data_IF_748866237158
#
_entry.id   IF_748866237158
#
_cell.length_a   1.000
_cell.length_b   1.000
_cell.length_c   1.000
_cell.angle_alpha   90.00
_cell.angle_beta   90.00
_cell.angle_gamma   90.00
#
_symmetry.space_group_name_H-M   'P 1'
#
loop_
_entity.id
_entity.type
_entity.pdbx_description
1 polymer ?
#
# COMPACT_ATOMS: atom_id res chain seq x y z
N UNK A 1 5.30 28.89 17.47
CA UNK A 1 3.96 27.78 16.56
C UNK A 1 3.50 28.28 15.61
N UNK A 2 3.42 29.03 14.91
CA UNK A 2 2.74 29.17 14.01
C UNK A 2 4.17 28.55 12.51
N UNK A 3 5.18 28.74 13.10
CA UNK A 3 6.33 28.89 12.08
C UNK A 3 6.36 27.57 11.42
N UNK A 4 6.09 26.20 12.70
CA UNK A 4 6.19 24.94 12.78
C UNK A 4 4.99 24.01 12.30
N UNK A 5 4.15 25.24 11.69
CA UNK A 5 3.05 24.23 11.45
C UNK A 5 3.19 24.58 9.67
N UNK A 6 3.48 25.45 9.60
CA UNK A 6 4.07 25.98 7.76
C UNK A 6 5.37 25.09 7.30
N UNK A 7 6.19 24.60 8.23
CA UNK A 7 7.66 24.20 8.00
C UNK A 7 7.14 22.40 7.69
N UNK A 8 6.05 21.98 8.71
CA UNK A 8 4.98 20.81 8.65
C UNK A 8 4.52 20.56 6.99
N UNK A 9 3.67 21.88 6.92
CA UNK A 9 2.89 21.82 5.63
C UNK A 9 3.58 21.63 4.34
N UNK A 10 4.98 21.98 4.33
CA UNK A 10 5.86 22.62 3.14
C UNK A 10 6.55 20.78 2.80
N UNK A 11 6.81 20.43 4.35
CA UNK A 11 7.21 18.61 4.36
C UNK A 11 6.36 17.74 3.91
N UNK A 12 5.27 17.98 4.02
CA UNK A 12 3.59 17.29 3.36
C UNK A 12 3.71 17.68 1.95
N UNK A 13 4.09 18.70 1.65
CA UNK A 13 3.69 19.12 -0.03
C UNK A 13 5.25 19.07 -0.76
N UNK A 14 6.20 18.08 -0.32
CA UNK A 14 7.23 17.80 -0.88
C UNK A 14 7.05 16.45 -0.84
N UNK A 15 6.63 15.66 0.14
CA UNK A 15 6.43 14.40 -0.07
C UNK A 15 5.58 13.78 -1.28
N UNK A 16 4.83 14.67 -1.83
CA UNK A 16 3.89 14.74 -2.99
C UNK A 16 4.65 14.92 -3.96
N UNK A 17 5.66 15.24 -4.40
CA UNK A 17 6.47 15.51 -5.86
C UNK A 17 7.57 14.33 -6.09
N UNK A 18 6.90 13.40 -6.03
CA UNK A 18 8.26 12.03 -6.35
C UNK A 18 7.18 11.17 -7.56
N UNK A 19 7.43 12.05 -8.20
CA UNK A 19 6.97 11.14 -10.12
C UNK A 19 8.25 10.36 -9.89
N UNK A 20 8.58 8.96 -9.79
CA UNK A 20 9.02 7.80 -9.95
C UNK A 20 8.59 7.62 -11.65
N UNK A 21 9.93 7.03 -12.60
CA UNK A 21 9.82 5.61 -13.39
C UNK A 21 9.38 4.84 -12.65
N UNK A 22 7.93 4.42 -13.07
CA UNK A 22 7.69 3.33 -12.82
C UNK A 22 8.04 1.81 -13.00
N UNK A 23 9.82 1.17 -12.89
CA UNK A 23 9.93 -0.20 -13.51
C UNK A 23 10.64 -1.14 -13.16
N UNK A 24 10.55 -1.68 -12.61
CA UNK A 24 11.00 -2.91 -11.53
C UNK A 24 11.11 -4.33 -11.82
N UNK A 25 12.11 -5.14 -11.54
CA UNK A 25 12.40 -6.61 -12.04
C UNK A 25 11.87 -7.64 -11.14
N UNK A 26 11.59 -8.57 -11.55
CA UNK A 26 11.21 -9.75 -10.77
C UNK A 26 11.81 -10.84 -11.19
N UNK A 27 12.16 -11.93 -10.57
CA UNK A 27 12.60 -13.13 -10.64
C UNK A 27 11.67 -14.52 -10.39
N UNK A 28 11.37 -14.99 -11.21
CA UNK A 28 9.71 -16.05 -10.81
C UNK A 28 10.94 -17.48 -12.04
N UNK A 29 11.39 -18.51 -11.36
CA UNK A 29 12.33 -19.70 -11.97
C UNK A 29 13.43 -19.14 -11.90
N UNK A 30 13.86 -19.36 -13.22
CA UNK A 30 15.33 -18.86 -14.01
C UNK A 30 15.32 -17.99 -14.61
N UNK A 31 13.93 -16.99 -15.09
CA UNK A 31 13.83 -15.81 -15.74
C UNK A 31 13.42 -14.79 -15.04
N UNK A 32 14.18 -13.62 -15.80
CA UNK A 32 14.21 -12.57 -15.29
C UNK A 32 12.86 -11.85 -16.09
N UNK A 33 12.11 -10.63 -15.22
CA UNK A 33 11.25 -10.18 -15.85
C UNK A 33 11.27 -8.77 -15.28
N UNK A 34 10.89 -7.56 -16.25
CA UNK A 34 10.84 -6.57 -16.36
C UNK A 34 9.62 -6.30 -16.62
N UNK A 35 9.08 -5.23 -15.78
CA UNK A 35 7.54 -4.45 -15.85
C UNK A 35 7.50 -3.20 -15.37
N UNK A 36 7.12 -2.79 -17.06
CA UNK A 36 6.73 -1.35 -16.84
C UNK A 36 5.45 -1.20 -16.37
N UNK A 37 5.38 -0.05 -15.26
CA UNK A 37 3.71 -0.18 -15.14
C UNK A 37 3.59 1.44 -16.14
N UNK A 38 4.61 2.25 -16.66
CA UNK A 38 3.83 3.55 -17.43
C UNK A 38 3.59 2.83 -18.57
N UNK A 39 3.78 2.16 -19.24
CA UNK A 39 3.51 1.40 -20.57
C UNK A 39 2.70 0.32 -19.84
N UNK A 40 2.74 -0.40 -18.77
CA UNK A 40 1.63 -1.75 -19.10
C UNK A 40 2.18 -2.96 -19.46
N UNK A 41 3.35 -3.12 -19.54
CA UNK A 41 3.94 -3.90 -20.24
C UNK A 41 4.75 -4.75 -19.26
N UNK A 42 5.18 -6.31 -19.29
CA UNK A 42 6.03 -7.05 -19.03
C UNK A 42 6.69 -7.81 -20.30
N UNK A 43 8.20 -7.57 -19.71
CA UNK A 43 9.49 -7.64 -20.62
C UNK A 43 10.26 -8.61 -20.37
N UNK A 44 10.59 -10.02 -21.10
CA UNK A 44 10.92 -10.69 -20.86
C UNK A 44 12.15 -10.88 -22.06
N UNK A 45 13.39 -10.84 -21.87
CA UNK A 45 14.25 -10.93 -23.33
C UNK A 45 14.37 -9.95 -24.40
N UNK A 46 13.40 -10.77 -25.71
CA UNK A 46 12.81 -9.60 -26.77
C UNK A 46 11.47 -9.63 -26.57
N UNK A 47 10.38 -10.50 -25.85
CA UNK A 47 9.47 -10.77 -25.99
C UNK A 47 8.56 -9.61 -25.03
N UNK A 48 7.47 -8.47 -25.24
CA UNK A 48 6.88 -7.90 -24.37
C UNK A 48 5.24 -8.29 -24.84
N UNK A 49 5.06 -8.34 -23.17
CA UNK A 49 3.72 -8.67 -22.98
C UNK A 49 3.10 -7.39 -22.48
N UNK A 50 1.37 -7.12 -23.26
CA UNK A 50 1.01 -5.80 -22.51
C UNK A 50 -0.47 -6.42 -21.93
N UNK A 51 -0.61 -5.94 -20.46
CA UNK A 51 -1.39 -5.89 -19.71
C UNK A 51 -2.47 -5.01 -19.39
N UNK A 52 -3.25 -5.54 -18.62
CA UNK A 52 -4.65 -4.35 -17.75
C UNK A 52 -4.90 -5.14 -16.83
N UNK A 53 -4.98 -4.32 -15.84
CA UNK A 53 -5.48 -4.80 -14.88
C UNK A 53 -6.12 -3.89 -13.82
N UNK A 54 -7.71 -4.84 -13.11
CA UNK A 54 -8.40 -4.01 -12.41
C UNK A 54 -8.82 -4.88 -11.72
N UNK A 55 -8.25 -4.30 -10.38
CA UNK A 55 -8.13 -4.87 -8.64
C UNK A 55 -9.49 -4.21 -8.34
N UNK A 56 -10.34 -4.89 -7.52
CA UNK A 56 -11.35 -4.61 -6.07
C UNK A 56 -10.43 -4.61 -4.41
N UNK A 57 -10.90 -3.58 -4.22
CA UNK A 57 -10.24 -3.46 -2.61
C UNK A 57 -10.41 -4.33 -1.57
N UNK A 58 -10.74 -6.18 -2.26
CA UNK A 58 -11.17 -6.87 -1.70
C UNK A 58 -10.22 -8.08 -1.90
N UNK A 59 -9.09 -7.95 -2.48
CA UNK A 59 -7.81 -8.80 -3.17
C UNK A 59 -8.76 -9.63 -4.71
N UNK A 60 -9.60 -9.15 -4.93
CA UNK A 60 -9.97 -9.78 -7.02
C UNK A 60 -9.63 -8.99 -7.48
N UNK A 61 -8.95 -9.59 -8.58
CA UNK A 61 -8.40 -8.87 -9.85
C UNK A 61 -8.85 -9.57 -10.98
N UNK A 62 -8.96 -8.86 -11.59
CA UNK A 62 -9.33 -9.11 -13.74
C UNK A 62 -8.21 -8.39 -14.36
N UNK A 63 -7.75 -9.62 -14.53
CA UNK A 63 -6.18 -9.37 -15.66
C UNK A 63 -6.75 -9.87 -16.73
N UNK A 64 -6.12 -9.01 -18.06
CA UNK A 64 -6.01 -9.55 -19.16
C UNK A 64 -4.50 -9.04 -19.53
N UNK A 65 -4.35 -10.15 -20.23
CA UNK A 65 -2.75 -10.11 -20.72
C UNK A 65 -2.65 -10.15 -22.54
N UNK A 66 -2.20 -9.44 -23.11
CA UNK A 66 -1.88 -9.59 -24.77
C UNK A 66 -0.81 -10.07 -25.29
N UNK A 67 -0.13 -10.83 -26.07
CA UNK A 67 1.11 -11.19 -26.15
C UNK A 67 1.84 -10.52 -27.57
N UNK A 68 3.02 -10.77 -27.76
CA UNK A 68 3.59 -10.20 -29.45
C UNK A 68 2.68 -11.00 -30.42
N UNK A 69 2.07 -12.01 -30.58
CA UNK A 69 1.46 -12.44 -32.13
C UNK A 69 0.03 -11.86 -31.37
N UNK A 70 -0.55 -11.17 -30.80
CA UNK A 70 -1.97 -10.89 -30.70
C UNK A 70 -3.37 -11.59 -30.00
N UNK A 71 -2.28 -12.82 -29.40
CA UNK A 71 -3.47 -13.61 -28.54
C UNK A 71 -3.60 -13.13 -27.20
N UNK A 72 -4.82 -13.59 -26.44
CA UNK A 72 -4.56 -13.15 -24.95
C UNK A 72 -4.95 -14.26 -24.22
N UNK A 73 -4.42 -13.46 -23.16
CA UNK A 73 -4.74 -14.71 -21.72
C UNK A 73 -5.52 -13.70 -20.54
N UNK A 74 -6.37 -14.08 -20.04
CA UNK A 74 -6.56 -13.66 -18.96
C UNK A 74 -6.97 -14.07 -17.48
N UNK A 75 -7.40 -13.87 -16.41
CA UNK A 75 -7.48 -14.28 -15.36
C UNK A 75 -8.66 -13.41 -14.62
N UNK A 76 -9.30 -13.97 -13.93
CA UNK A 76 -10.00 -13.15 -12.70
C UNK A 76 -10.77 -13.92 -11.66
N UNK A 77 -10.27 -13.13 -10.80
CA UNK A 77 -9.85 -13.92 -9.40
C UNK A 77 -9.33 -13.53 -8.40
N UNK A 78 -9.16 -14.27 -6.93
CA UNK A 78 -8.34 -13.92 -5.97
C UNK A 78 -6.69 -14.67 -6.35
N UNK A 79 -5.82 -14.72 -5.83
CA UNK A 79 -4.59 -15.14 -5.66
C UNK A 79 -4.36 -16.94 -5.77
N UNK A 80 -5.86 -17.24 -5.23
CA UNK A 80 -6.08 -18.61 -3.98
C UNK A 80 -7.05 -19.09 -4.96
N UNK A 81 -8.21 -18.61 -5.87
CA UNK A 81 -8.93 -18.99 -6.77
C UNK A 81 -9.46 -18.24 -7.46
N UNK A 82 -9.94 -18.90 -8.79
CA UNK A 82 -10.72 -17.91 -9.93
C UNK A 82 -11.04 -18.55 -11.22
N UNK A 83 -11.21 -17.51 -12.12
CA UNK A 83 -10.94 -18.91 -13.39
C UNK A 83 -10.17 -18.28 -14.16
N UNK A 84 -9.82 -19.02 -15.29
CA UNK A 84 -8.82 -18.39 -16.28
C UNK A 84 -9.34 -18.54 -18.01
N UNK A 85 -8.97 -17.89 -18.72
CA UNK A 85 -9.13 -18.20 -20.44
C UNK A 85 -8.01 -17.84 -21.47
N UNK A 86 -8.12 -18.37 -22.53
CA UNK A 86 -7.59 -17.54 -23.20
C UNK A 86 -8.26 -17.55 -24.53
N UNK A 87 -7.54 -16.81 -25.59
CA UNK A 87 -7.69 -16.77 -27.23
C UNK A 87 -7.23 -17.45 -27.81
N UNK A 88 -7.92 -17.74 -29.27
CA UNK A 88 -7.55 -18.45 -30.42
C UNK A 88 -5.69 -17.99 -30.60
N UNK A 89 -4.95 -18.93 -31.00
CA UNK A 89 -3.64 -18.69 -30.90
C UNK A 89 -2.63 -18.30 -29.81
N UNK A 90 -3.21 -18.90 -28.61
CA UNK A 90 -2.29 -18.98 -27.30
C UNK A 90 -1.74 -20.03 -27.45
N UNK A 91 0.21 -20.19 -27.39
CA UNK A 91 1.02 -20.61 -27.00
C UNK A 91 1.73 -20.41 -26.07
N UNK A 92 1.41 -21.38 -25.21
CA UNK A 92 2.66 -21.44 -24.14
C UNK A 92 3.65 -22.02 -24.35
N UNK A 93 4.30 -22.70 -25.17
CA UNK A 93 5.69 -23.30 -25.47
C UNK A 93 6.46 -22.23 -26.54
N UNK A 94 5.54 -21.36 -27.08
CA UNK A 94 6.20 -20.10 -27.75
C UNK A 94 6.53 -19.05 -26.64
N UNK A 95 5.99 -18.49 -26.08
CA UNK A 95 5.65 -17.31 -25.02
C UNK A 95 5.56 -17.84 -23.66
N UNK A 96 6.09 -17.36 -22.22
CA UNK A 96 5.54 -17.42 -21.30
C UNK A 96 4.52 -17.60 -20.89
N UNK A 97 3.96 -18.75 -20.17
CA UNK A 97 2.72 -19.38 -19.36
C UNK A 97 2.04 -18.21 -19.17
N UNK A 98 0.83 -17.85 -19.37
CA UNK A 98 0.20 -16.95 -18.75
C UNK A 98 -0.13 -16.37 -17.28
N UNK A 99 -0.01 -17.94 -16.35
CA UNK A 99 -0.19 -17.94 -15.15
C UNK A 99 0.61 -17.49 -14.40
N UNK A 100 1.78 -17.47 -14.76
CA UNK A 100 2.97 -16.95 -14.65
C UNK A 100 3.05 -15.14 -14.75
N UNK A 101 2.48 -14.90 -15.87
CA UNK A 101 2.45 -13.67 -16.10
C UNK A 101 1.35 -12.79 -15.03
N UNK A 102 0.05 -13.58 -15.20
CA UNK A 102 -0.46 -12.91 -14.03
C UNK A 102 -0.31 -13.31 -12.54
N UNK A 103 0.72 -14.29 -12.07
CA UNK A 103 1.17 -14.44 -10.85
C UNK A 103 2.36 -13.12 -10.30
N UNK A 104 2.88 -12.63 -11.69
CA UNK A 104 3.83 -11.70 -11.09
C UNK A 104 3.21 -10.01 -11.08
N UNK A 105 2.04 -10.00 -11.42
CA UNK A 105 1.08 -9.03 -11.28
C UNK A 105 0.19 -8.83 -9.94
N UNK A 106 -0.23 -10.06 -9.67
CA UNK A 106 -1.30 -10.48 -8.14
C UNK A 106 -0.30 -10.25 -7.34
N UNK A 107 0.95 -10.76 -7.62
CA UNK A 107 2.17 -10.51 -5.58
C UNK A 107 2.48 -8.91 -5.77
N UNK A 108 2.49 -8.11 -7.20
CA UNK A 108 2.68 -7.30 -7.11
C UNK A 108 1.59 -6.41 -6.64
N UNK A 109 0.53 -6.50 -6.93
CA UNK A 109 -0.87 -5.75 -6.31
C UNK A 109 -1.21 -6.09 -4.75
N UNK A 110 -0.86 -7.63 -4.49
CA UNK A 110 -1.12 -8.06 -2.91
C UNK A 110 0.66 -6.65 -2.30
N UNK A 111 1.68 -7.09 -2.55
CA UNK A 111 2.32 -6.20 -1.87
C UNK A 111 1.71 -4.57 -1.66
N UNK A 112 0.67 -4.43 -2.89
CA UNK A 112 0.72 -2.45 -2.56
C UNK A 112 -0.80 -2.51 -1.52
N UNK A 113 -1.41 -3.60 -1.63
CA UNK A 113 -2.93 -3.53 -0.88
C UNK A 113 -2.21 -4.10 0.64
N UNK A 114 -1.50 -4.99 0.87
CA UNK A 114 -1.24 -6.18 1.26
C UNK A 114 -0.73 -5.42 3.21
N UNK A 115 -0.29 -4.20 3.02
CA UNK A 115 0.12 -3.34 3.86
C UNK A 115 -1.14 -3.46 5.02
N UNK A 116 -1.37 -4.33 5.94
CA UNK A 116 -2.39 -4.72 6.45
C UNK A 116 -2.01 -3.46 7.92
N UNK A 117 -1.34 -3.09 8.12
CA UNK A 117 -1.05 -1.02 8.72
C UNK A 117 -2.19 0.08 8.36
N UNK A 118 -2.22 -0.26 7.00
CA UNK A 118 -3.43 0.85 6.31
C UNK A 118 -4.05 1.29 7.60
N UNK A 119 -5.33 0.36 7.78
CA UNK A 119 -6.29 0.69 8.73
C UNK A 119 -5.89 1.13 10.10
N UNK A 120 -4.85 0.80 10.37
CA UNK A 120 -3.78 1.10 11.91
C UNK A 120 -3.50 2.54 12.57
N UNK A 121 -2.94 2.71 10.67
CA UNK A 121 -2.04 4.14 10.87
C UNK A 121 -3.47 5.23 10.98
N UNK A 122 -4.50 5.40 10.98
CA UNK A 122 -5.72 6.55 11.09
C UNK A 122 -6.04 6.35 12.62
N UNK A 123 -6.24 5.43 13.40
CA UNK A 123 -6.54 5.18 14.71
C UNK A 123 -5.26 5.83 15.88
N UNK A 124 -4.24 5.20 15.00
CA UNK A 124 -3.04 5.66 15.82
C UNK A 124 -2.75 7.42 15.28
N UNK A 125 -2.89 7.86 14.26
CA UNK A 125 -2.89 9.39 14.22
C UNK A 125 -4.18 9.76 14.81
N UNK A 126 -4.99 9.67 14.78
CA UNK A 126 -6.35 10.53 15.57
C UNK A 126 -6.13 10.27 17.17
N UNK A 127 -5.59 8.87 17.48
CA UNK A 127 -5.60 8.47 18.97
C UNK A 127 -4.30 9.32 19.29
N UNK A 128 -3.34 9.40 19.12
CA UNK A 128 -2.35 10.23 18.78
C UNK A 128 -2.33 11.68 19.34
N UNK A 129 -3.05 12.21 18.38
CA UNK A 129 -3.75 13.56 18.72
C UNK A 129 -4.13 13.77 19.61
N UNK A 130 -5.36 13.12 20.24
CA UNK A 130 -6.31 13.29 21.44
C UNK A 130 -5.64 13.11 22.31
N UNK A 131 -5.00 11.84 22.44
CA UNK A 131 -3.87 12.01 23.67
C UNK A 131 -2.97 12.90 24.06
N UNK A 132 -2.69 14.01 23.37
CA UNK A 132 -1.42 15.16 22.92
C UNK A 132 -2.37 16.40 23.28
N UNK A 133 -3.00 16.84 22.63
CA UNK A 133 -3.60 17.93 22.63
C UNK A 133 -4.99 18.16 23.58
N UNK A 134 -5.92 16.94 24.10
CA UNK A 134 -6.69 16.41 24.69
C UNK A 134 -6.14 15.70 26.23
N UNK A 135 -5.61 15.48 27.08
CA UNK A 135 -4.92 14.99 27.85
C UNK A 135 -5.92 14.76 28.72
N UNK A 136 -6.58 15.66 29.50
CA UNK A 136 -7.60 16.03 30.10
C UNK A 136 -8.96 14.99 30.54
N UNK A 137 -8.94 15.53 28.65
CA UNK A 137 -10.34 14.94 28.55
C UNK A 137 -10.37 13.27 27.82
N UNK A 138 -9.39 12.62 27.95
CA UNK A 138 -8.63 11.03 27.52
C UNK A 138 -8.73 10.31 29.06
N UNK A 139 -8.05 11.35 30.09
CA UNK A 139 -8.39 11.03 31.94
C UNK A 139 -10.02 11.04 32.03
N UNK A 140 -10.57 12.00 31.94
CA UNK A 140 -11.76 11.75 32.59
C UNK A 140 -12.91 10.49 31.76
N UNK A 141 -12.41 10.44 30.08
CA UNK A 141 -13.16 8.81 29.87
C UNK A 141 -12.49 7.77 30.14
N UNK A 142 -11.05 7.76 30.55
CA UNK A 142 -10.39 6.83 31.23
C UNK A 142 -10.88 6.24 32.58
N UNK A 143 -10.91 7.44 33.31
CA UNK A 143 -11.05 7.48 34.86
C UNK A 143 -11.94 8.52 35.41
N UNK A 144 -12.87 9.14 34.57
CA UNK A 144 -13.96 9.46 35.62
C UNK A 144 -15.00 9.08 35.72
N UNK A 145 -15.35 7.79 35.27
CA UNK A 145 -16.48 7.25 35.44
C UNK A 145 -16.51 6.30 36.40
N UNK A 146 -15.21 6.40 37.17
CA UNK A 146 -14.71 5.72 38.38
C UNK A 146 -14.65 6.69 39.82
N UNK A 147 -14.41 8.00 39.22
CA UNK A 147 -14.53 9.13 40.33
C UNK A 147 -14.87 10.61 40.03
N UNK A 148 -15.80 11.04 40.40
CA UNK A 148 -16.92 12.51 40.52
C UNK A 148 -15.86 13.39 40.17
N UNK A 149 -15.06 13.52 41.41
CA UNK A 149 -13.82 15.29 41.57
C UNK A 149 -13.02 14.58 42.11
N UNK A 150 -12.07 13.90 40.78
CA UNK A 150 -10.48 14.10 41.14
C UNK A 150 -10.16 14.53 39.82
N UNK A 151 -8.94 15.89 40.31
CA UNK A 151 -8.38 16.28 39.24
C UNK A 151 -7.22 15.57 39.14
N UNK A 152 -6.75 15.51 37.52
CA UNK A 152 -5.67 14.63 36.85
C UNK A 152 -4.84 15.51 37.16
N UNK A 153 -3.65 14.20 38.00
CA UNK A 153 -2.00 14.99 38.19
C UNK A 153 -1.45 15.46 37.43
N UNK A 154 -0.85 16.15 37.38
CA UNK A 154 0.38 16.64 36.49
C UNK A 154 1.49 15.66 36.03
N UNK A 155 1.29 14.89 36.21
CA UNK A 155 1.86 13.30 36.32
C UNK A 155 1.57 12.80 35.09
N UNK A 156 0.29 12.36 35.50
CA UNK A 156 -1.08 11.91 34.30
C UNK A 156 -1.07 12.39 33.14
N UNK A 157 -1.08 14.01 33.25
CA UNK A 157 -1.30 14.67 32.10
C UNK A 157 -0.16 14.58 30.76
N UNK A 158 1.25 14.42 31.47
CA UNK A 158 2.67 14.46 31.16
C UNK A 158 2.71 13.07 29.96
N UNK A 159 2.15 12.13 31.30
CA UNK A 159 2.10 10.99 30.36
C UNK A 159 1.34 10.55 29.42
N UNK A 160 0.15 10.86 29.35
CA UNK A 160 -1.21 10.60 27.94
C UNK A 160 -0.50 12.00 26.78
N UNK A 161 0.52 12.87 27.53
CA UNK A 161 1.28 13.29 25.93
C UNK A 161 2.22 12.63 25.84
N UNK A 162 2.93 12.07 26.44
CA UNK A 162 4.63 11.33 25.80
C UNK A 162 3.83 10.41 25.06
N UNK A 163 2.89 9.53 25.33
CA UNK A 163 2.05 8.42 24.52
C UNK A 163 1.82 8.75 23.08
N UNK A 164 0.75 9.77 23.92
CA UNK A 164 0.50 10.43 22.02
C UNK A 164 1.52 11.00 21.05
N UNK A 165 2.48 11.15 21.44
CA UNK A 165 3.74 11.51 20.95
C UNK A 165 4.24 10.21 20.27
N UNK A 166 4.01 9.42 21.22
CA UNK A 166 5.19 8.16 20.80
C UNK A 166 3.98 7.26 19.91
N UNK A 167 2.53 7.42 19.70
CA UNK A 167 1.61 6.81 18.73
C UNK A 167 1.31 7.62 17.48
N UNK A 168 1.75 8.49 17.57
CA UNK A 168 1.88 9.32 15.92
C UNK A 168 3.37 9.61 15.71
N UNK A 169 4.36 8.77 16.41
CA UNK A 169 5.70 8.84 15.66
C UNK A 169 5.94 7.50 15.17
N UNK A 170 5.14 6.39 15.69
CA UNK A 170 4.56 4.98 14.82
C UNK A 170 3.98 5.37 13.99
N UNK A 171 2.95 5.67 13.84
CA UNK A 171 2.01 6.19 12.87
C UNK A 171 2.75 6.53 11.18
N UNK A 172 3.63 7.81 12.18
CA UNK A 172 4.34 8.17 10.51
C UNK A 172 5.40 7.53 10.08
N UNK A 173 5.92 6.84 11.04
CA UNK A 173 6.80 5.68 10.72
C UNK A 173 6.39 4.41 9.37
N UNK A 174 4.72 3.93 9.84
CA UNK A 174 4.22 2.74 9.67
C UNK A 174 3.35 3.93 7.64
N UNK A 175 3.35 5.49 8.17
CA UNK A 175 3.27 5.82 6.59
C UNK A 175 4.10 6.14 5.70
N UNK A 176 5.47 6.37 6.26
CA UNK A 176 6.34 6.59 5.45
C UNK A 176 6.69 4.89 4.37
N UNK A 177 6.61 3.66 5.27
CA UNK A 177 6.83 2.55 4.83
C UNK A 177 5.79 2.13 3.34
N UNK A 178 4.53 2.31 3.97
CA UNK A 178 3.51 2.08 2.87
C UNK A 178 4.05 3.16 1.77
N UNK A 179 3.79 4.59 1.70
CA UNK A 179 3.93 5.12 1.18
C UNK A 179 5.76 5.16 -0.16
N UNK A 180 6.48 4.01 0.67
CA UNK A 180 7.63 3.80 -0.21
C UNK A 180 7.35 2.60 -0.76
N UNK A 181 6.36 1.30 -0.32
CA UNK A 181 6.17 0.55 -0.94
C UNK A 181 5.24 1.00 -1.88
N UNK A 182 3.81 1.72 -1.83
CA UNK A 182 3.35 2.38 -3.02
C UNK A 182 4.14 3.28 -4.02
N UNK A 183 5.41 4.10 -3.95
CA UNK A 183 6.18 4.45 -4.86
C UNK A 183 7.05 3.11 -5.41
N UNK A 184 7.23 2.18 -5.12
CA UNK A 184 8.51 1.07 -5.56
C UNK A 184 7.21 0.16 -6.71
N UNK A 185 5.97 0.22 -6.60
CA UNK A 185 5.23 -0.81 -7.11
C UNK A 185 4.21 -0.11 -8.04
N UNK A 186 4.12 1.25 -7.91
CA UNK A 186 3.42 2.28 -8.51
C UNK A 186 4.41 2.88 -9.74
#
# INVERSE_FOLDING_TARGET
MKKLYLLLWTIVLLFMLGGCSSTYTVTKGDSIFTVDVNNSTISEGTNIYQYTISGNSYGYYDIKIIYPNGSSYWWEGSSSSGASGWSEGYDQNRYVDGSTLCDILVEREEKIDGSHYGWIILPFLVGGIFLTFFPKKVWYLRYGWHFKEVQPSQLSLEISRAIGIFLMFIAFILLIIRIFQIIKYL
#
